data_IF_269671628735
#
_entry.id   IF_269671628735
#
_cell.length_a   1.000
_cell.length_b   1.000
_cell.length_c   1.000
_cell.angle_alpha   90.00
_cell.angle_beta   90.00
_cell.angle_gamma   90.00
#
_symmetry.space_group_name_H-M   'P 1'
#
loop_
_entity.id
_entity.type
_entity.pdbx_description
1 polymer ?
#
# COMPACT_ATOMS: atom_id res chain seq x y z
N UNK A 1 -42.07 -11.72 14.30
CA UNK A 1 -40.89 -11.41 14.20
C UNK A 1 -40.66 -10.96 12.78
N UNK A 2 -39.81 -9.48 13.07
CA UNK A 2 -39.63 -8.58 12.00
C UNK A 2 -38.45 -9.50 10.99
N UNK A 3 -38.44 -9.88 10.28
CA UNK A 3 -36.94 -10.34 9.45
C UNK A 3 -36.35 -9.24 8.53
N UNK A 4 -35.60 -8.63 9.38
CA UNK A 4 -35.03 -7.47 8.39
C UNK A 4 -33.89 -8.58 7.46
N UNK A 5 -34.56 -8.10 6.29
CA UNK A 5 -33.89 -8.27 5.04
C UNK A 5 -32.42 -7.33 5.19
N UNK A 6 -31.13 -7.89 5.18
CA UNK A 6 -29.88 -7.16 4.21
C UNK A 6 -30.28 -6.52 3.31
N UNK A 7 -30.35 -5.62 2.99
CA UNK A 7 -30.66 -4.78 1.28
C UNK A 7 -28.90 -4.55 1.44
N UNK A 8 -28.32 -5.33 0.35
CA UNK A 8 -27.15 -5.28 0.14
C UNK A 8 -26.98 -4.28 -1.73
N UNK A 9 -26.42 -3.43 -1.54
CA UNK A 9 -25.80 -2.65 -2.81
C UNK A 9 -24.85 -3.11 -3.26
N UNK A 10 -24.56 -3.48 -4.50
CA UNK A 10 -23.95 -4.12 -5.50
C UNK A 10 -23.55 -2.85 -6.12
N UNK A 11 -22.23 -2.30 -6.15
CA UNK A 11 -21.61 -1.83 -7.24
C UNK A 11 -20.24 -2.28 -7.92
N UNK A 12 -20.56 -1.87 -9.41
CA UNK A 12 -19.84 -2.06 -10.43
C UNK A 12 -19.39 -1.58 -11.03
N UNK A 13 -18.81 -1.00 -12.61
CA UNK A 13 -18.67 -0.62 -13.71
C UNK A 13 -19.64 0.58 -14.54
N UNK A 14 -20.80 -0.58 -14.24
CA UNK A 14 -22.14 0.43 -14.42
C UNK A 14 -22.82 0.83 -13.39
N UNK A 15 -22.16 1.11 -12.08
CA UNK A 15 -22.17 1.86 -11.11
C UNK A 15 -21.65 3.06 -11.16
N UNK A 16 -20.46 3.30 -12.16
CA UNK A 16 -19.67 3.74 -11.94
C UNK A 16 -18.00 3.85 -11.62
N UNK A 17 -17.93 2.87 -11.35
CA UNK A 17 -16.64 2.36 -10.28
C UNK A 17 -15.41 1.55 -11.97
N UNK A 18 -14.44 2.08 -11.58
CA UNK A 18 -13.56 2.30 -13.02
C UNK A 18 -13.23 0.47 -13.45
N UNK A 19 -13.17 -0.09 -12.49
CA UNK A 19 -12.88 -1.81 -12.81
C UNK A 19 -13.56 -2.46 -11.14
N UNK A 20 -13.96 -3.57 -12.07
CA UNK A 20 -14.37 -4.80 -11.12
C UNK A 20 -13.82 -5.54 -9.79
N UNK A 21 -12.73 -5.18 -10.59
CA UNK A 21 -11.10 -5.78 -9.73
C UNK A 21 -11.00 -4.34 -8.30
N UNK A 22 -11.26 -4.57 -7.52
CA UNK A 22 -11.18 -3.70 -6.13
C UNK A 22 -9.91 -4.13 -5.50
N UNK A 23 -8.86 -4.10 -5.21
CA UNK A 23 -7.75 -4.55 -4.28
C UNK A 23 -7.34 -3.82 -3.70
N UNK A 24 -7.95 -2.62 -2.68
CA UNK A 24 -7.56 -1.79 -1.64
C UNK A 24 -8.42 -1.15 -1.39
N UNK A 25 -9.31 -0.81 -0.16
CA UNK A 25 -9.98 0.52 0.16
C UNK A 25 -9.94 0.82 1.19
N UNK A 26 -9.99 2.68 1.42
CA UNK A 26 -9.43 3.32 2.24
C UNK A 26 -11.01 4.10 2.35
N UNK A 27 -11.06 4.84 3.59
CA UNK A 27 -12.09 6.16 3.87
C UNK A 27 -10.79 7.28 4.52
N UNK A 28 -11.16 8.09 3.96
CA UNK A 28 -10.46 9.34 4.28
C UNK A 28 -11.41 10.52 5.40
N UNK A 29 -10.30 10.99 5.91
CA UNK A 29 -10.69 12.11 7.10
C UNK A 29 -12.42 13.00 6.57
N UNK A 30 -12.46 12.84 5.87
CA UNK A 30 -13.90 13.59 4.98
C UNK A 30 -14.95 12.39 5.13
N UNK A 31 -14.48 11.18 5.13
CA UNK A 31 -15.71 10.89 4.95
C UNK A 31 -15.70 9.61 3.55
N UNK A 32 -15.32 10.39 2.13
CA UNK A 32 -15.37 9.51 0.70
C UNK A 32 -14.16 8.05 0.81
N UNK A 33 -15.24 7.46 0.75
CA UNK A 33 -14.92 5.83 0.09
C UNK A 33 -13.70 6.16 -1.14
N UNK A 34 -12.38 5.61 -0.79
CA UNK A 34 -11.11 5.58 -2.28
C UNK A 34 -11.26 3.53 -2.47
N UNK A 35 -11.35 3.51 -3.92
CA UNK A 35 -10.96 2.17 -4.28
C UNK A 35 -9.97 1.91 -5.14
N UNK A 36 -9.07 1.12 -4.61
CA UNK A 36 -8.06 0.75 -5.38
C UNK A 36 -8.28 -0.35 -6.74
N UNK A 37 -8.28 -0.15 -8.20
CA UNK A 37 -8.91 -1.10 -9.11
C UNK A 37 -7.54 -1.22 -10.01
N UNK A 38 -7.76 -2.38 -10.94
CA UNK A 38 -7.37 -2.42 -11.80
C UNK A 38 -6.77 -1.26 -13.00
N UNK A 39 -7.83 -0.76 -12.90
CA UNK A 39 -8.22 0.39 -13.92
C UNK A 39 -8.66 1.70 -13.45
N UNK A 40 -7.52 1.93 -11.92
CA UNK A 40 -7.77 3.46 -11.92
C UNK A 40 -7.88 3.76 -10.46
N UNK A 41 -7.79 4.73 -9.55
CA UNK A 41 -8.18 4.92 -8.48
C UNK A 41 -9.19 5.82 -8.45
N UNK A 42 -10.62 5.51 -7.32
CA UNK A 42 -11.95 5.56 -7.77
C UNK A 42 -12.16 6.55 -6.24
N UNK A 43 -12.72 7.66 -6.16
CA UNK A 43 -13.35 8.06 -5.04
C UNK A 43 -14.97 7.90 -5.07
N UNK A 44 -15.69 7.63 -4.18
CA UNK A 44 -17.27 7.17 -3.77
C UNK A 44 -17.72 8.30 -2.55
N UNK A 45 -18.67 9.29 -2.83
CA UNK A 45 -19.29 10.59 -2.41
C UNK A 45 -20.16 9.87 -1.46
N UNK A 46 -20.99 8.68 -1.59
CA UNK A 46 -21.96 8.38 -0.86
C UNK A 46 -23.24 8.17 -2.18
N UNK A 47 -22.89 9.04 -3.31
CA UNK A 47 -24.06 8.82 -4.19
C UNK A 47 -23.35 8.45 -5.64
N UNK A 48 -22.15 8.82 -6.36
CA UNK A 48 -21.63 8.74 -7.18
C UNK A 48 -20.12 8.35 -7.07
N UNK A 49 -19.35 7.34 -8.16
CA UNK A 49 -17.97 7.61 -8.24
C UNK A 49 -17.45 8.96 -9.20
N UNK A 50 -15.62 9.09 -9.10
CA UNK A 50 -15.29 9.89 -9.70
C UNK A 50 -13.80 8.93 -9.92
N UNK A 51 -13.67 8.97 -11.18
CA UNK A 51 -12.26 8.35 -11.44
C UNK A 51 -10.98 8.80 -11.54
N UNK A 52 -9.98 8.42 -11.54
CA UNK A 52 -8.76 9.23 -11.83
C UNK A 52 -7.56 8.31 -12.10
N UNK A 53 -6.55 8.66 -12.42
CA UNK A 53 -5.60 7.50 -13.02
C UNK A 53 -5.58 7.08 -14.65
N UNK A 54 -6.77 7.68 -15.23
CA UNK A 54 -6.67 7.68 -16.71
C UNK A 54 -5.77 8.76 -17.61
N UNK A 55 -4.66 8.05 -18.41
CA UNK A 55 -4.32 9.03 -19.65
C UNK A 55 -4.70 8.85 -20.68
N UNK A 56 -5.52 10.06 -21.72
CA UNK A 56 -5.50 9.85 -22.70
C UNK A 56 -4.47 10.16 -23.56
N UNK A 57 -3.29 10.65 -22.94
CA UNK A 57 -1.62 11.60 -23.28
C UNK A 57 -1.61 9.81 -24.62
N UNK A 58 -1.51 10.51 -26.19
CA UNK A 58 -0.70 9.87 -27.01
C UNK A 58 -1.71 8.68 -27.87
N UNK A 59 -2.85 9.16 -27.41
CA UNK A 59 -4.21 8.17 -28.66
C UNK A 59 -4.49 7.00 -28.03
N UNK A 60 -3.53 6.60 -26.55
CA UNK A 60 -4.00 4.87 -25.94
C UNK A 60 -4.49 5.06 -24.19
N UNK A 61 -5.83 4.68 -24.45
CA UNK A 61 -6.32 4.26 -22.85
C UNK A 61 -5.43 3.40 -22.25
N UNK A 62 -4.45 4.60 -21.34
CA UNK A 62 -3.68 3.81 -20.43
C UNK A 62 -4.14 4.13 -18.60
N UNK A 63 -4.37 2.90 -18.20
CA UNK A 63 -5.06 3.09 -17.24
C UNK A 63 -3.86 2.14 -16.21
N UNK A 64 -3.86 3.24 -14.87
CA UNK A 64 -3.25 3.09 -13.81
C UNK A 64 -3.44 1.55 -12.79
N UNK A 65 -2.60 0.85 -13.52
CA UNK A 65 -3.23 -0.43 -12.57
C UNK A 65 -2.56 -0.61 -11.31
N UNK A 66 -3.65 -0.11 -9.95
CA UNK A 66 -3.49 0.44 -8.66
C UNK A 66 -3.53 -0.98 -7.72
N UNK A 67 -2.25 -1.57 -7.35
CA UNK A 67 -2.14 -2.65 -6.00
C UNK A 67 -2.51 -2.17 -4.61
N UNK A 68 -2.10 -0.87 -4.18
CA UNK A 68 -3.16 -0.80 -2.51
C UNK A 68 -2.56 0.72 -2.72
N UNK A 69 -3.54 1.44 -2.13
CA UNK A 69 -3.35 2.27 -1.31
C UNK A 69 -3.36 2.45 0.37
N UNK A 70 -2.67 3.99 0.61
CA UNK A 70 -2.33 3.93 2.08
C UNK A 70 -2.76 5.83 2.27
N UNK A 71 -3.54 5.81 3.79
CA UNK A 71 -3.74 7.57 3.69
C UNK A 71 -2.53 8.01 4.11
N UNK A 72 -2.37 8.84 3.46
CA UNK A 72 -1.27 10.05 3.80
C UNK A 72 -1.35 10.63 5.25
N UNK A 73 -0.62 11.23 5.88
CA UNK A 73 -0.90 11.92 7.50
C UNK A 73 -1.48 12.57 7.61
N UNK A 74 -1.59 13.73 6.01
CA UNK A 74 -1.98 14.66 5.69
C UNK A 74 -3.10 14.55 4.92
N UNK A 75 -4.46 15.07 5.09
CA UNK A 75 -5.73 14.54 5.31
C UNK A 75 -5.93 14.38 4.01
N UNK A 76 -5.76 14.95 2.99
CA UNK A 76 -5.94 15.90 1.63
C UNK A 76 -5.20 14.92 0.76
N UNK A 77 -4.66 14.12 1.20
CA UNK A 77 -3.01 12.94 0.18
C UNK A 77 -3.61 11.39 0.55
N UNK A 78 -3.19 11.05 -0.80
CA UNK A 78 -3.27 9.27 -0.21
C UNK A 78 -1.88 8.66 -1.38
N UNK A 79 -1.14 7.86 -0.99
CA UNK A 79 0.10 6.60 -1.45
C UNK A 79 -0.56 5.99 -2.08
N UNK A 80 -0.82 6.11 -3.45
CA UNK A 80 -1.35 5.22 -4.43
C UNK A 80 -0.04 4.30 -4.85
N UNK A 81 -0.29 2.68 -4.78
CA UNK A 81 1.07 2.11 -5.56
C UNK A 81 0.58 1.64 -6.57
N UNK A 82 0.85 1.53 -7.67
CA UNK A 82 0.87 0.77 -9.28
C UNK A 82 1.74 -0.29 -9.28
N UNK A 83 1.51 -1.09 -10.20
CA UNK A 83 2.48 -2.37 -10.33
C UNK A 83 3.77 -1.54 -11.16
N UNK A 84 4.02 -0.76 -11.52
CA UNK A 84 5.17 0.14 -11.69
C UNK A 84 5.68 0.78 -11.01
N UNK A 85 5.00 2.06 -10.29
CA UNK A 85 5.24 2.97 -9.43
C UNK A 85 4.53 3.22 -8.02
N UNK A 86 5.28 4.05 -7.21
CA UNK A 86 4.59 4.93 -5.90
C UNK A 86 4.29 6.01 -6.22
N UNK A 87 2.63 6.63 -5.76
CA UNK A 87 2.87 8.15 -6.31
C UNK A 87 2.35 8.38 -4.80
N UNK A 88 2.09 9.93 -4.71
CA UNK A 88 1.09 10.64 -4.22
C UNK A 88 0.37 11.42 -4.50
N UNK A 89 -1.05 11.02 -4.38
CA UNK A 89 -2.13 11.58 -5.22
C UNK A 89 -2.72 13.11 -4.49
N UNK A 90 -2.68 13.87 -4.51
CA UNK A 90 -3.55 15.11 -3.57
C UNK A 90 -4.96 15.50 -4.36
N UNK A 91 -5.97 14.42 -3.61
CA UNK A 91 -6.85 14.83 -3.95
C UNK A 91 -7.88 16.53 -3.75
N UNK A 92 -7.10 17.57 -3.56
CA UNK A 92 -7.54 18.89 -3.85
C UNK A 92 -7.04 19.36 -5.22
N UNK A 93 -6.00 18.75 -5.56
CA UNK A 93 -5.56 18.94 -7.01
C UNK A 93 -5.73 18.62 -7.74
N UNK A 94 -6.27 16.77 -7.43
CA UNK A 94 -7.00 15.99 -7.68
C UNK A 94 -5.59 15.27 -8.97
N UNK A 95 -4.10 15.38 -8.14
CA UNK A 95 -2.86 15.57 -9.24
C UNK A 95 -2.06 14.36 -8.64
N UNK A 96 -1.32 13.22 -9.36
CA UNK A 96 -0.36 12.24 -9.31
C UNK A 96 1.03 13.26 -9.34
N UNK A 97 1.71 12.50 -8.29
CA UNK A 97 3.36 13.09 -7.79
C UNK A 97 4.11 11.86 -7.74
N UNK A 98 5.21 11.81 -8.74
CA UNK A 98 5.74 10.39 -8.62
C UNK A 98 6.58 10.03 -7.61
N UNK A 99 6.77 9.33 -6.63
CA UNK A 99 7.22 9.43 -5.75
C UNK A 99 9.08 8.87 -6.04
N UNK A 100 9.60 9.62 -6.13
CA UNK A 100 11.33 9.15 -6.89
C UNK A 100 12.61 9.16 -5.82
N UNK A 101 12.41 9.04 -4.32
CA UNK A 101 13.43 9.22 -3.50
C UNK A 101 14.09 7.80 -3.87
N UNK A 102 15.32 7.71 -3.19
CA UNK A 102 16.15 6.68 -3.19
C UNK A 102 17.10 6.39 -1.75
N UNK A 103 17.64 5.13 -1.54
CA UNK A 103 18.16 5.04 -0.49
C UNK A 103 19.45 5.51 -0.73
N UNK A 104 20.72 5.51 -0.09
CA UNK A 104 22.25 6.35 -0.15
C UNK A 104 22.96 5.63 -1.14
N UNK A 105 22.31 4.41 -1.15
CA UNK A 105 22.98 3.30 -2.10
C UNK A 105 22.26 3.20 -3.60
N UNK A 106 21.62 4.25 -3.95
CA UNK A 106 20.60 4.39 -4.81
C UNK A 106 19.33 3.12 -5.34
N UNK A 107 18.80 2.52 -4.16
CA UNK A 107 17.81 1.43 -4.26
C UNK A 107 16.58 2.55 -4.45
N UNK A 108 15.56 1.55 -5.62
CA UNK A 108 14.47 2.60 -5.75
C UNK A 108 13.43 2.06 -5.16
N UNK A 109 12.21 2.32 -5.10
CA UNK A 109 10.92 2.13 -4.66
C UNK A 109 9.95 1.37 -5.68
N UNK A 110 9.81 0.33 -6.06
CA UNK A 110 9.03 -0.42 -7.14
C UNK A 110 8.64 -1.28 -6.75
N UNK A 111 7.18 -2.00 -7.85
CA UNK A 111 6.85 -3.39 -7.03
C UNK A 111 6.07 -3.26 -5.41
N UNK A 112 5.33 -2.16 -5.37
CA UNK A 112 4.72 -2.00 -3.89
C UNK A 112 3.66 -2.75 -3.75
N UNK A 113 3.78 -3.56 -2.54
CA UNK A 113 1.91 -4.55 -2.37
C UNK A 113 1.74 -4.08 -1.02
N UNK A 114 2.32 -3.69 -0.39
CA UNK A 114 1.80 -2.98 1.05
C UNK A 114 2.50 -2.30 1.51
N UNK A 115 1.18 -1.04 2.41
CA UNK A 115 2.00 0.13 2.69
C UNK A 115 1.22 0.00 4.31
N UNK A 116 1.90 0.92 5.17
CA UNK A 116 1.13 1.15 6.32
C UNK A 116 2.26 2.37 7.74
N UNK A 117 1.86 3.19 7.91
CA UNK A 117 2.79 4.21 8.80
C UNK A 117 2.76 3.87 10.09
N UNK A 118 3.82 3.81 10.69
CA UNK A 118 4.44 3.05 12.22
C UNK A 118 3.64 4.91 12.84
N UNK A 119 3.57 4.65 14.12
CA UNK A 119 3.35 5.38 15.30
C UNK A 119 4.09 6.79 15.63
N UNK A 120 5.64 6.73 14.89
CA UNK A 120 6.35 7.82 14.78
C UNK A 120 6.05 8.63 13.49
N UNK A 121 5.24 7.89 12.26
CA UNK A 121 5.08 8.78 10.81
C UNK A 121 6.29 8.56 10.55
N UNK A 122 6.76 7.27 10.36
CA UNK A 122 7.40 6.82 9.16
C UNK A 122 6.70 6.31 8.32
N UNK A 123 6.54 5.97 7.21
CA UNK A 123 5.80 4.60 5.88
C UNK A 123 6.59 3.74 5.39
N UNK A 124 6.17 2.67 5.85
CA UNK A 124 6.96 1.50 5.73
C UNK A 124 6.31 0.81 4.64
N UNK A 125 6.85 0.82 3.63
CA UNK A 125 6.74 0.08 2.49
C UNK A 125 7.14 -1.20 1.76
N UNK A 126 6.28 -2.71 1.46
CA UNK A 126 6.93 -3.77 1.17
C UNK A 126 6.87 -3.93 -0.44
N UNK A 127 7.88 -4.21 -0.65
CA UNK A 127 7.70 -4.42 -2.23
C UNK A 127 8.31 -6.21 -2.25
N UNK A 128 8.98 -6.27 -3.42
CA UNK A 128 9.70 -7.43 -3.77
C UNK A 128 10.96 -7.51 -3.98
N UNK A 129 11.48 -6.84 -3.67
CA UNK A 129 12.55 -6.30 -3.23
C UNK A 129 13.06 -5.55 -1.96
N UNK A 130 12.62 -6.39 -0.75
CA UNK A 130 12.66 -5.85 0.39
C UNK A 130 11.51 -4.98 0.98
N UNK A 131 11.91 -4.33 1.97
CA UNK A 131 11.31 -3.75 2.85
C UNK A 131 11.85 -1.94 2.93
N UNK A 132 11.02 -1.07 2.38
CA UNK A 132 11.59 0.26 2.40
C UNK A 132 10.72 0.86 3.93
N UNK A 133 11.27 1.60 4.75
CA UNK A 133 11.10 2.94 5.65
C UNK A 133 11.71 4.47 5.17
N UNK A 134 10.38 5.33 4.83
CA UNK A 134 10.49 6.36 4.67
C UNK A 134 10.46 7.16 5.59
N UNK A 135 10.62 7.97 6.00
CA UNK A 135 11.08 9.32 6.87
C UNK A 135 10.80 10.79 6.47
N UNK A 136 9.64 11.04 6.08
CA UNK A 136 9.15 12.20 5.33
C UNK A 136 10.01 13.50 6.13
N UNK A 137 9.85 13.86 7.63
CA UNK A 137 10.35 15.01 8.04
C UNK A 137 12.01 15.08 7.98
N UNK A 138 12.72 14.06 7.69
CA UNK A 138 14.38 13.90 7.22
C UNK A 138 14.40 13.78 5.89
N UNK A 139 13.34 13.59 5.10
CA UNK A 139 13.83 13.40 3.57
C UNK A 139 14.51 12.04 3.19
N UNK A 140 14.80 10.90 4.45
CA UNK A 140 15.22 9.57 4.23
C UNK A 140 14.23 8.58 3.86
N UNK A 141 15.26 7.75 3.16
CA UNK A 141 14.74 6.51 2.79
C UNK A 141 15.76 5.18 3.25
N UNK A 142 15.62 4.23 3.89
CA UNK A 142 16.26 2.98 4.27
C UNK A 142 15.21 1.96 3.32
N UNK A 143 16.38 0.96 3.54
CA UNK A 143 15.66 -0.51 2.57
C UNK A 143 16.71 -1.62 4.14
N UNK A 144 15.46 -2.73 3.95
CA UNK A 144 15.84 -3.92 4.58
C UNK A 144 15.49 -4.62 4.01
N UNK A 145 16.78 -5.48 4.04
CA UNK A 145 16.70 -7.11 3.45
C UNK A 145 16.96 -8.27 4.07
N UNK A 146 16.22 -9.32 3.14
CA UNK A 146 16.93 -10.42 4.06
C UNK A 146 18.34 -11.01 3.87
N UNK A 147 19.05 -11.59 4.55
CA UNK A 147 19.93 -11.64 4.80
C UNK A 147 20.36 -13.54 5.46
N UNK A 148 21.00 -14.26 4.79
CA UNK A 148 21.30 -15.82 5.30
C UNK A 148 21.97 -15.80 6.56
N UNK A 149 23.26 -15.00 6.46
CA UNK A 149 23.80 -14.62 7.65
C UNK A 149 23.73 -14.06 8.87
N UNK A 150 22.54 -13.38 9.08
CA UNK A 150 21.73 -12.86 9.60
C UNK A 150 20.39 -13.37 10.15
N UNK A 151 20.22 -13.97 11.32
CA UNK A 151 19.05 -14.49 11.71
C UNK A 151 18.05 -13.58 12.47
N UNK A 152 18.33 -12.28 12.61
CA UNK A 152 17.43 -11.25 13.21
C UNK A 152 17.19 -10.42 11.70
N UNK A 153 17.20 -10.58 10.04
CA UNK A 153 17.06 -10.02 8.98
C UNK A 153 15.51 -10.51 8.84
N UNK A 154 14.98 -9.69 7.81
CA UNK A 154 13.81 -10.23 7.02
C UNK A 154 13.56 -11.51 6.82
N UNK A 155 12.77 -12.49 7.11
CA UNK A 155 12.51 -13.83 6.66
C UNK A 155 12.88 -14.21 5.10
N UNK A 156 11.75 -13.39 3.93
CA UNK A 156 12.23 -13.02 2.76
C UNK A 156 11.88 -11.31 2.13
N UNK A 157 12.70 -10.96 0.90
CA UNK A 157 12.98 -9.79 0.48
C UNK A 157 11.17 -9.86 -0.12
N UNK A 158 10.47 -10.61 -0.56
CA UNK A 158 9.09 -10.59 -1.40
C UNK A 158 8.01 -10.01 -0.17
N UNK A 159 7.60 -8.60 0.06
CA UNK A 159 6.73 -8.18 1.44
C UNK A 159 5.09 -8.21 0.29
N UNK A 160 4.50 -9.22 1.15
CA UNK A 160 3.14 -8.99 0.81
C UNK A 160 1.99 -8.36 1.51
N UNK A 161 2.47 -7.56 2.79
CA UNK A 161 1.63 -7.43 3.99
C UNK A 161 2.06 -5.95 4.46
N UNK A 162 1.73 -5.32 5.24
CA UNK A 162 2.37 -4.45 6.61
C UNK A 162 1.01 -4.30 7.29
N UNK A 163 1.33 -4.23 8.34
CA UNK A 163 0.35 -4.42 9.54
C UNK A 163 0.85 -3.39 10.84
N UNK A 164 0.33 -2.14 11.11
CA UNK A 164 0.25 -1.45 12.61
C UNK A 164 -0.64 -1.84 13.32
N UNK A 165 -0.46 -2.95 14.18
CA UNK A 165 -1.08 -3.25 15.53
C UNK A 165 -1.71 -2.32 16.18
N UNK A 166 -2.63 -2.34 16.96
CA UNK A 166 -3.07 -1.18 17.70
C UNK A 166 -1.78 -1.08 19.65
N UNK A 167 -1.08 -1.91 19.76
CA UNK A 167 0.22 -1.47 20.30
C UNK A 167 1.53 -0.98 19.47
N UNK A 168 1.11 -0.65 18.52
CA UNK A 168 2.56 0.16 17.67
C UNK A 168 3.31 -1.00 16.96
N UNK A 169 3.09 -2.59 17.06
CA UNK A 169 4.10 -2.56 16.47
C UNK A 169 3.90 -3.06 14.87
N UNK A 170 4.83 -2.98 14.18
CA UNK A 170 5.12 -3.37 13.54
C UNK A 170 5.13 -5.06 12.66
N UNK A 171 4.08 -5.18 11.87
CA UNK A 171 4.49 -6.77 11.39
C UNK A 171 4.31 -6.97 9.94
N UNK A 172 5.16 -7.32 9.21
CA UNK A 172 5.58 -7.86 8.27
C UNK A 172 5.22 -8.82 7.43
N UNK A 173 4.24 -9.20 6.43
CA UNK A 173 4.15 -11.00 5.67
C UNK A 173 4.70 -10.69 5.13
N UNK A 174 5.56 -11.67 4.52
CA UNK A 174 6.74 -11.91 3.62
C UNK A 174 6.29 -13.36 3.26
N UNK A 175 7.08 -13.59 2.16
CA UNK A 175 6.66 -14.75 0.91
C UNK A 175 6.93 -16.35 2.00
N UNK A 176 7.93 -15.86 2.88
CA UNK A 176 8.24 -17.05 3.60
C UNK A 176 8.61 -16.77 5.13
N UNK A 177 7.03 -16.49 5.38
CA UNK A 177 6.89 -15.88 6.85
C UNK A 177 6.23 -14.91 7.48
N UNK A 178 6.33 -14.46 8.57
CA UNK A 178 5.48 -13.11 9.14
C UNK A 178 7.25 -12.71 9.84
N UNK A 179 7.21 -11.62 9.96
CA UNK A 179 8.26 -10.81 10.47
C UNK A 179 7.47 -9.69 11.58
N UNK A 180 8.23 -9.57 12.97
CA UNK A 180 7.70 -8.69 13.82
C UNK A 180 9.16 -7.80 14.08
N UNK A 181 8.71 -6.08 13.82
CA UNK A 181 10.11 -5.55 13.69
C UNK A 181 9.91 -5.15 15.12
N UNK A 182 11.04 -5.10 15.84
CA UNK A 182 11.82 -4.94 16.97
C UNK A 182 12.49 -3.30 16.77
N UNK A 183 11.92 -2.16 17.19
CA UNK A 183 12.39 -1.02 17.43
C UNK A 183 13.52 -0.32 18.16
N UNK A 184 13.17 -1.29 19.35
CA UNK A 184 14.93 -0.84 20.12
C UNK A 184 16.35 -1.50 19.58
N UNK A 185 15.72 -2.57 18.67
CA UNK A 185 17.20 -3.21 18.00
C UNK A 185 17.53 -2.79 16.65
N UNK A 186 16.38 -2.19 15.98
CA UNK A 186 16.47 -1.66 14.63
C UNK A 186 16.72 -3.38 14.05
N UNK A 187 15.71 -4.10 14.05
CA UNK A 187 15.84 -5.35 13.67
C UNK A 187 14.84 -6.48 13.60
N UNK A 188 14.59 -7.54 13.13
CA UNK A 188 13.49 -8.15 12.94
C UNK A 188 13.49 -9.54 13.76
N UNK A 189 12.13 -10.14 13.89
CA UNK A 189 12.08 -11.44 14.98
C UNK A 189 11.08 -12.15 14.07
N UNK A 190 11.71 -13.36 12.75
CA UNK A 190 11.04 -14.04 12.74
C UNK A 190 10.20 -15.15 12.28
N UNK A 191 9.25 -15.56 11.92
CA UNK A 191 8.28 -16.35 12.38
C UNK A 191 8.13 -17.47 11.00
N UNK A 192 9.38 -18.61 11.13
CA UNK A 192 8.85 -19.14 9.93
C UNK A 192 8.34 -20.99 10.27
N UNK A 193 7.09 -21.16 9.35
CA UNK A 193 6.64 -22.44 9.54
C UNK A 193 7.78 -23.36 9.45
N UNK A 194 8.41 -24.27 10.08
CA UNK A 194 8.96 -25.68 10.14
C UNK A 194 8.55 -26.53 9.09
N UNK A 195 8.63 -26.71 8.13
CA UNK A 195 7.87 -27.84 7.14
C UNK A 195 6.99 -27.73 6.08
N UNK A 196 7.21 -26.95 5.36
CA UNK A 196 6.24 -26.40 4.32
C UNK A 196 7.40 -26.02 2.85
N UNK A 197 8.25 -27.12 2.44
CA UNK A 197 8.79 -26.75 1.11
C UNK A 197 8.05 -26.84 0.27
N UNK A 198 7.18 -25.81 0.03
CA UNK A 198 6.45 -25.74 -1.35
C UNK A 198 7.56 -26.30 -2.60
N UNK A 199 7.30 -27.56 -3.40
CA UNK A 199 7.48 -27.93 -4.55
C UNK A 199 7.10 -26.92 -5.19
#
# INVERSE_FOLDING_TARGET
SLVFANIYKKYDVRSGLSGNCVRSILQDSIGYMWFATQDGLNRFNGIEFTNYGHSSENGGNSYMNIVTICRHQDNNQIWVASTEKLYLFDSWEEKFSVFDKQTEDGASVNSVFGMAYDNDGQLWIGTTNGLFVYNEKKGTLRQYLHSLSDPHSLPDNHIWVIYNDSFGTIWIGTRNGLAKYNQRTDNFTGYISEGTSFG
#
